data_IF_558387939713
#
_entry.id   IF_558387939713
#
_cell.length_a   1.000
_cell.length_b   1.000
_cell.length_c   1.000
_cell.angle_alpha   90.00
_cell.angle_beta   90.00
_cell.angle_gamma   90.00
#
_symmetry.space_group_name_H-M   'P 1'
#
loop_
_entity.id
_entity.type
_entity.pdbx_description
1 polymer ?
#
# COMPACT_ATOMS: atom_id res chain seq x y z
N UNK A 1 -47.92 8.74 -25.26
CA UNK A 1 -47.29 9.73 -25.96
C UNK A 1 -45.84 9.14 -25.19
N UNK A 2 -44.65 8.60 -25.47
CA UNK A 2 -43.91 8.90 -25.95
C UNK A 2 -42.74 9.76 -24.90
N UNK A 3 -41.74 8.62 -24.44
CA UNK A 3 -40.15 8.05 -24.68
C UNK A 3 -39.69 6.98 -24.50
N UNK A 4 -39.69 6.14 -24.79
CA UNK A 4 -38.56 4.75 -24.01
C UNK A 4 -37.41 5.23 -24.96
N UNK A 5 -36.10 6.13 -24.57
CA UNK A 5 -35.01 6.05 -25.25
C UNK A 5 -34.50 4.76 -25.00
N UNK A 6 -34.49 3.92 -26.17
CA UNK A 6 -33.27 2.39 -26.30
C UNK A 6 -31.93 3.22 -26.20
N UNK A 7 -30.95 3.08 -25.47
CA UNK A 7 -29.43 3.20 -25.66
C UNK A 7 -29.26 1.77 -25.39
N UNK A 8 -29.44 1.61 -27.15
CA UNK A 8 -28.64 0.18 -27.93
C UNK A 8 -27.21 0.79 -28.32
N UNK A 9 -25.97 0.27 -28.22
CA UNK A 9 -24.86 -0.13 -28.56
C UNK A 9 -23.48 0.53 -27.31
N UNK A 10 -23.46 -0.64 -26.72
CA UNK A 10 -22.12 -0.77 -26.11
C UNK A 10 -21.60 -2.14 -26.06
N UNK A 11 -20.71 -2.28 -27.41
CA UNK A 11 -19.35 -3.34 -27.39
C UNK A 11 -19.85 -4.74 -27.45
N UNK A 12 -20.30 -5.05 -28.89
CA UNK A 12 -19.87 -6.11 -29.18
C UNK A 12 -17.93 -6.17 -29.82
N UNK A 13 -17.45 -6.37 -28.66
CA UNK A 13 -15.82 -6.26 -28.80
C UNK A 13 -14.87 -7.44 -27.85
N UNK A 14 -15.92 -8.30 -28.23
CA UNK A 14 -15.28 -9.49 -26.82
C UNK A 14 -14.88 -10.77 -28.19
N UNK A 15 -15.42 -10.75 -29.31
CA UNK A 15 -15.62 -11.72 -30.49
C UNK A 15 -14.21 -11.87 -31.26
N UNK A 16 -13.31 -11.24 -31.01
CA UNK A 16 -12.41 -10.71 -31.56
C UNK A 16 -10.78 -11.07 -30.68
N UNK A 17 -11.12 -11.27 -29.72
CA UNK A 17 -9.84 -12.20 -29.36
C UNK A 17 -9.88 -13.37 -29.43
N UNK A 18 -8.72 -13.66 -30.92
CA UNK A 18 -7.94 -14.09 -30.98
C UNK A 18 -8.02 -15.19 -30.32
N UNK A 19 -8.41 -16.62 -30.74
CA UNK A 19 -8.21 -18.15 -30.32
C UNK A 19 -6.66 -17.93 -30.00
N UNK A 20 -6.15 -17.59 -29.05
CA UNK A 20 -4.70 -17.93 -28.29
C UNK A 20 -4.70 -19.16 -27.82
N UNK A 21 -3.66 -20.19 -28.57
CA UNK A 21 -3.72 -21.18 -27.50
C UNK A 21 -3.34 -20.11 -26.29
N UNK A 22 -4.18 -20.69 -24.88
CA UNK A 22 -4.06 -20.82 -23.78
C UNK A 22 -3.09 -21.53 -22.86
N UNK A 23 -3.43 -22.84 -23.67
CA UNK A 23 -2.73 -24.57 -23.22
C UNK A 23 -1.64 -24.46 -22.72
N UNK A 24 -0.92 -23.68 -23.01
CA UNK A 24 0.61 -23.97 -22.22
C UNK A 24 0.89 -22.88 -20.98
N UNK A 25 -0.62 -22.67 -20.41
CA UNK A 25 -0.64 -21.94 -19.62
C UNK A 25 -1.29 -22.68 -18.33
N UNK A 26 -1.60 -23.82 -18.22
CA UNK A 26 -2.22 -24.82 -17.22
C UNK A 26 -1.74 -26.50 -17.69
N UNK A 27 -0.98 -26.79 -18.70
CA UNK A 27 -0.37 -28.06 -19.44
C UNK A 27 1.10 -28.05 -18.50
N UNK A 28 1.14 -29.07 -18.17
CA UNK A 28 2.68 -29.16 -17.28
C UNK A 28 4.06 -28.66 -18.85
N UNK A 29 4.94 -28.21 -17.74
CA UNK A 29 6.37 -27.92 -19.03
C UNK A 29 7.29 -28.67 -19.00
N UNK A 30 7.60 -28.91 -20.38
CA UNK A 30 7.98 -30.38 -21.16
C UNK A 30 9.31 -30.09 -20.21
N UNK A 31 9.76 -31.04 -19.73
CA UNK A 31 11.44 -31.62 -19.61
C UNK A 31 12.27 -31.51 -19.88
N UNK A 32 13.68 -31.44 -19.48
CA UNK A 32 14.90 -31.94 -20.33
C UNK A 32 14.92 -33.16 -20.98
N UNK A 33 14.22 -34.61 -20.14
CA UNK A 33 13.95 -35.92 -20.44
C UNK A 33 13.12 -35.73 -21.95
N UNK A 34 11.66 -35.08 -22.27
CA UNK A 34 11.10 -35.00 -22.49
C UNK A 34 11.42 -34.87 -24.34
N UNK A 35 12.58 -33.45 -24.01
CA UNK A 35 13.13 -33.04 -25.27
C UNK A 35 13.76 -33.81 -25.89
N UNK A 36 14.80 -34.60 -24.79
CA UNK A 36 16.11 -35.51 -25.45
C UNK A 36 14.76 -36.73 -25.92
N UNK A 37 13.56 -37.52 -25.87
CA UNK A 37 12.82 -38.53 -25.80
C UNK A 37 12.61 -38.59 -27.29
N UNK A 38 11.81 -37.02 -27.77
CA UNK A 38 11.17 -36.79 -28.86
C UNK A 38 12.50 -36.27 -29.97
N UNK A 39 13.75 -35.92 -29.62
CA UNK A 39 14.63 -35.82 -30.89
C UNK A 39 14.89 -34.18 -30.97
N UNK A 40 14.28 -33.16 -29.99
CA UNK A 40 13.92 -31.58 -29.79
C UNK A 40 14.99 -31.51 -29.37
N UNK A 41 15.71 -30.17 -29.98
CA UNK A 41 16.44 -29.35 -28.90
C UNK A 41 16.04 -28.93 -27.81
N UNK A 42 16.73 -28.46 -26.82
CA UNK A 42 16.20 -27.93 -25.39
C UNK A 42 16.10 -26.44 -26.02
N UNK A 43 15.01 -25.76 -25.44
CA UNK A 43 14.99 -24.43 -25.74
C UNK A 43 15.72 -23.23 -25.24
N UNK A 44 15.62 -22.21 -25.66
CA UNK A 44 16.50 -21.36 -25.09
C UNK A 44 15.60 -20.49 -23.92
N UNK A 45 16.31 -20.69 -23.30
CA UNK A 45 16.16 -20.21 -21.97
C UNK A 45 15.73 -18.27 -21.23
N UNK A 46 14.47 -17.88 -21.00
CA UNK A 46 14.46 -16.75 -20.86
C UNK A 46 15.45 -16.00 -19.96
N UNK A 47 15.86 -14.84 -20.17
CA UNK A 47 17.02 -13.70 -19.38
C UNK A 47 16.66 -13.62 -18.55
N UNK A 48 17.28 -12.96 -17.17
CA UNK A 48 16.89 -12.74 -15.78
C UNK A 48 16.23 -11.46 -15.80
N UNK A 49 16.45 -10.58 -17.15
CA UNK A 49 15.36 -9.38 -17.16
C UNK A 49 15.32 -9.29 -19.13
N UNK A 50 13.74 -9.19 -19.04
CA UNK A 50 12.97 -9.62 -20.00
C UNK A 50 12.55 -8.24 -20.24
N UNK A 51 12.99 -7.35 -21.51
CA UNK A 51 12.22 -6.20 -21.80
C UNK A 51 10.67 -6.45 -23.21
N UNK A 52 10.00 -5.76 -22.42
CA UNK A 52 8.38 -6.11 -22.41
C UNK A 52 8.10 -4.68 -23.79
N UNK A 53 8.61 -3.40 -22.91
CA UNK A 53 8.58 -2.18 -23.62
C UNK A 53 9.93 -1.69 -23.24
N UNK A 54 10.45 -1.41 -23.97
CA UNK A 54 11.69 -0.07 -23.62
C UNK A 54 11.61 0.82 -22.84
N UNK A 55 12.37 0.86 -22.04
CA UNK A 55 11.94 2.62 -21.55
C UNK A 55 10.62 2.01 -20.13
N UNK A 56 9.71 1.09 -20.61
CA UNK A 56 8.69 1.53 -20.13
C UNK A 56 8.51 0.22 -18.89
N UNK A 57 8.39 -0.60 -19.44
CA UNK A 57 7.98 -2.19 -18.89
C UNK A 57 8.68 -2.85 -19.32
N UNK A 58 9.49 -4.06 -17.86
CA UNK A 58 10.69 -5.08 -17.87
C UNK A 58 9.61 -5.99 -16.53
N UNK A 59 9.69 -7.34 -17.21
CA UNK A 59 9.71 -8.61 -16.48
C UNK A 59 11.09 -9.04 -15.86
N UNK A 60 11.59 -9.27 -14.50
CA UNK A 60 12.52 -9.60 -14.33
C UNK A 60 12.31 -11.02 -13.43
N UNK A 61 13.08 -12.00 -13.73
CA UNK A 61 12.84 -13.46 -13.67
C UNK A 61 14.02 -13.49 -12.11
N UNK A 62 13.40 -13.07 -10.93
CA UNK A 62 14.13 -13.33 -9.94
C UNK A 62 14.75 -14.75 -9.14
N UNK A 63 15.80 -15.08 -9.16
CA UNK A 63 16.00 -16.28 -8.36
C UNK A 63 15.75 -16.49 -6.87
N UNK A 64 14.45 -17.74 -6.49
CA UNK A 64 14.09 -17.51 -5.28
C UNK A 64 14.79 -18.83 -4.67
N UNK A 65 16.46 -18.93 -3.87
CA UNK A 65 16.40 -19.69 -3.85
C UNK A 65 16.60 -20.65 -2.34
N UNK A 66 16.29 -21.50 -2.47
CA UNK A 66 15.55 -22.56 -1.10
C UNK A 66 13.87 -22.33 -0.67
N UNK A 67 13.08 -21.94 -2.18
CA UNK A 67 11.54 -21.62 -1.87
C UNK A 67 11.44 -22.45 -1.94
N UNK A 68 10.14 -23.34 -1.29
CA UNK A 68 9.77 -24.25 -1.67
C UNK A 68 8.61 -24.17 -3.67
N UNK A 69 8.62 -25.33 -4.38
CA UNK A 69 8.44 -25.42 -5.68
C UNK A 69 6.78 -25.65 -5.17
N UNK A 70 5.60 -25.11 -5.86
CA UNK A 70 4.31 -25.77 -5.82
C UNK A 70 3.82 -26.23 -6.86
N UNK A 71 3.76 -27.50 -7.20
CA UNK A 71 3.07 -27.90 -8.73
C UNK A 71 1.10 -28.23 -8.59
N UNK A 72 0.64 -27.86 -9.56
CA UNK A 72 -0.54 -28.05 -9.64
C UNK A 72 -1.04 -29.16 -10.81
N UNK A 73 -1.20 -30.46 -10.76
CA UNK A 73 -1.91 -31.24 -11.74
C UNK A 73 -2.81 -30.83 -12.32
N UNK A 74 -2.38 -31.33 -13.53
CA UNK A 74 -3.99 -30.75 -14.52
C UNK A 74 -5.09 -31.77 -14.27
N UNK A 75 -6.27 -31.21 -13.86
CA UNK A 75 -7.53 -31.70 -13.26
C UNK A 75 -7.96 -32.10 -11.60
N UNK A 76 -6.22 -31.72 -11.14
CA UNK A 76 -6.27 -31.46 -9.77
C UNK A 76 -6.86 -30.08 -9.30
N UNK A 77 -7.37 -30.25 -8.17
CA UNK A 77 -7.98 -28.89 -7.34
C UNK A 77 -7.42 -28.40 -6.31
N UNK A 78 -6.34 -29.27 -5.72
CA UNK A 78 -5.54 -29.22 -5.13
C UNK A 78 -4.30 -29.46 -5.18
N UNK A 79 -3.40 -28.17 -5.28
CA UNK A 79 -1.80 -27.58 -5.39
C UNK A 79 -1.08 -28.95 -4.54
N UNK A 80 0.34 -29.44 -4.94
CA UNK A 80 0.89 -29.83 -3.50
C UNK A 80 2.45 -29.59 -3.78
N UNK A 81 3.07 -29.86 -3.16
CA UNK A 81 4.53 -29.13 -2.80
C UNK A 81 5.56 -29.95 -3.50
N UNK A 82 6.53 -30.20 -4.47
CA UNK A 82 7.44 -30.84 -5.16
C UNK A 82 8.44 -31.01 -3.99
N UNK A 83 8.82 -32.32 -3.89
CA UNK A 83 9.75 -32.99 -2.61
C UNK A 83 11.16 -33.71 -3.79
N UNK A 84 11.78 -33.25 -3.80
CA UNK A 84 12.75 -32.05 -3.70
C UNK A 84 12.20 -30.72 -4.47
N UNK A 85 12.15 -29.72 -3.89
CA UNK A 85 11.76 -28.24 -4.25
C UNK A 85 12.63 -28.29 -5.38
N UNK A 86 12.21 -28.07 -7.07
CA UNK A 86 13.30 -27.80 -7.87
C UNK A 86 13.82 -26.28 -7.66
N UNK A 87 15.09 -25.57 -8.90
CA UNK A 87 14.84 -24.40 -8.59
C UNK A 87 14.06 -23.75 -9.43
N UNK A 88 13.68 -22.45 -8.91
CA UNK A 88 12.71 -21.13 -9.14
C UNK A 88 12.79 -19.99 -9.10
N UNK A 89 12.07 -19.12 -9.43
CA UNK A 89 12.28 -17.97 -9.76
C UNK A 89 10.96 -17.14 -9.21
N UNK A 90 11.29 -15.88 -9.06
CA UNK A 90 9.41 -15.24 -8.70
C UNK A 90 9.55 -14.30 -10.37
N UNK A 91 8.30 -14.05 -10.80
CA UNK A 91 8.52 -13.36 -11.96
C UNK A 91 7.54 -11.47 -11.52
N UNK A 92 8.74 -10.79 -11.72
CA UNK A 92 8.26 -9.46 -11.83
C UNK A 92 8.23 -8.44 -12.29
N UNK A 93 6.83 -7.78 -12.79
CA UNK A 93 6.41 -7.34 -13.97
C UNK A 93 6.45 -5.44 -13.16
N UNK A 94 7.99 -4.85 -14.12
CA UNK A 94 7.41 -3.45 -13.48
C UNK A 94 7.31 -2.72 -15.06
N UNK A 95 6.31 -2.15 -14.62
CA UNK A 95 5.74 -1.41 -15.61
C UNK A 95 5.62 0.56 -15.27
N UNK A 96 6.01 1.30 -15.89
CA UNK A 96 5.86 2.67 -15.76
C UNK A 96 4.43 2.93 -15.90
N UNK A 97 3.38 3.43 -15.11
CA UNK A 97 2.12 3.62 -15.70
C UNK A 97 1.87 4.81 -16.18
N UNK A 98 1.76 5.34 -17.44
CA UNK A 98 1.14 6.43 -18.41
C UNK A 98 0.33 7.69 -17.51
N UNK A 99 -0.65 6.98 -17.32
CA UNK A 99 -1.65 8.13 -17.13
C UNK A 99 -1.43 8.56 -15.97
N UNK A 100 -0.92 7.79 -14.95
CA UNK A 100 -0.49 8.34 -13.73
C UNK A 100 1.27 7.83 -13.34
N UNK A 101 2.45 8.99 -13.54
CA UNK A 101 3.37 9.13 -13.52
C UNK A 101 3.89 8.16 -12.02
N UNK A 102 4.36 7.08 -12.74
CA UNK A 102 4.45 6.06 -11.06
C UNK A 102 5.12 4.59 -11.78
N UNK A 103 6.16 3.91 -10.91
CA UNK A 103 6.10 3.02 -11.47
C UNK A 103 5.59 1.61 -10.45
N UNK A 104 4.84 0.70 -11.31
CA UNK A 104 4.05 -0.31 -11.02
C UNK A 104 4.94 -1.58 -10.86
N UNK A 105 4.71 -2.86 -9.76
CA UNK A 105 5.40 -3.66 -9.75
C UNK A 105 4.10 -4.41 -9.25
N UNK A 106 4.24 -5.59 -10.96
CA UNK A 106 2.67 -6.32 -10.68
C UNK A 106 1.62 -5.70 -10.48
N UNK A 107 1.50 -4.77 -11.25
CA UNK A 107 -0.21 -3.35 -11.34
C UNK A 107 -0.16 -3.19 -9.90
N UNK A 108 0.57 -2.88 -9.30
CA UNK A 108 0.99 -2.38 -8.07
C UNK A 108 1.63 -0.99 -7.59
N UNK A 109 1.36 0.32 -7.50
CA UNK A 109 2.37 1.18 -7.48
C UNK A 109 3.48 1.25 -6.27
N UNK A 110 4.42 0.73 -7.00
CA UNK A 110 5.85 1.26 -5.95
C UNK A 110 6.45 2.24 -5.69
N UNK A 111 5.96 3.35 -6.92
CA UNK A 111 7.04 4.85 -6.71
C UNK A 111 6.05 5.42 -7.28
N UNK A 112 5.89 6.81 -6.76
CA UNK A 112 6.51 7.14 -5.39
C UNK A 112 5.92 6.38 -4.67
N UNK A 113 6.76 6.23 -3.28
CA UNK A 113 5.79 5.79 -2.16
C UNK A 113 4.81 5.76 -1.54
N UNK A 114 3.48 5.09 -1.65
CA UNK A 114 2.31 5.35 -0.97
C UNK A 114 2.83 4.70 0.43
N UNK A 115 2.06 6.25 1.29
CA UNK A 115 1.93 5.76 2.87
C UNK A 115 1.41 4.78 3.58
N UNK A 116 1.23 3.38 2.89
CA UNK A 116 1.01 2.15 3.25
C UNK A 116 1.91 1.54 2.35
N UNK A 117 2.57 0.72 2.87
CA UNK A 117 3.38 -0.54 2.29
C UNK A 117 1.90 -1.27 1.11
N UNK A 118 2.38 -2.02 -0.02
CA UNK A 118 1.33 -2.67 -1.10
C UNK A 118 1.82 -4.27 -0.58
N UNK A 119 0.14 -5.20 -0.26
CA UNK A 119 0.39 -6.49 -0.43
C UNK A 119 0.74 -6.68 -2.58
N UNK A 120 1.86 -7.00 -2.34
CA UNK A 120 2.40 -7.91 -3.87
C UNK A 120 2.31 -9.47 -3.91
N UNK A 121 2.33 -9.39 -4.59
CA UNK A 121 2.17 -11.16 -5.13
C UNK A 121 2.90 -11.23 -6.28
N UNK A 122 3.66 -12.35 -6.33
CA UNK A 122 4.27 -12.56 -7.98
C UNK A 122 4.35 -14.19 -8.01
N UNK A 123 4.13 -14.27 -9.63
CA UNK A 123 4.09 -15.87 -9.78
C UNK A 123 5.46 -16.61 -9.59
N UNK A 124 5.46 -17.79 -9.09
CA UNK A 124 6.22 -18.65 -9.16
C UNK A 124 6.63 -19.35 -10.42
N UNK A 125 7.58 -19.44 -10.99
CA UNK A 125 7.84 -20.28 -12.02
C UNK A 125 8.99 -21.31 -12.15
N UNK A 126 9.43 -22.29 -12.70
CA UNK A 126 10.91 -22.85 -13.00
C UNK A 126 12.06 -21.74 -13.08
N UNK A 127 12.83 -22.08 -12.78
CA UNK A 127 14.22 -21.26 -12.91
C UNK A 127 14.96 -21.45 -14.29
N UNK A 128 14.41 -22.55 -15.17
CA UNK A 128 15.05 -22.21 -16.71
C UNK A 128 13.30 -22.43 -17.50
N UNK A 129 12.49 -21.15 -17.13
CA UNK A 129 11.39 -21.10 -17.99
C UNK A 129 12.27 -20.68 -19.50
N UNK A 130 11.59 -20.94 -20.58
CA UNK A 130 11.95 -21.07 -21.52
C UNK A 130 11.29 -19.68 -22.31
N UNK A 131 12.26 -18.86 -23.35
CA UNK A 131 12.07 -17.48 -23.99
C UNK A 131 10.49 -17.33 -24.34
N UNK A 132 10.11 -18.71 -25.29
CA UNK A 132 9.13 -19.02 -25.96
C UNK A 132 7.71 -18.77 -24.47
N UNK A 133 7.64 -19.31 -23.60
CA UNK A 133 6.83 -19.53 -22.68
C UNK A 133 7.01 -17.79 -21.92
N UNK A 134 7.93 -17.32 -21.78
CA UNK A 134 8.14 -15.95 -21.52
C UNK A 134 7.38 -14.77 -22.38
N UNK A 135 7.69 -15.42 -23.36
CA UNK A 135 6.68 -14.14 -24.40
C UNK A 135 5.23 -14.38 -24.28
N UNK A 136 4.93 -15.74 -23.93
CA UNK A 136 3.34 -16.03 -24.08
C UNK A 136 2.86 -15.59 -23.10
N UNK A 137 3.82 -15.18 -21.83
CA UNK A 137 3.32 -14.69 -20.76
C UNK A 137 3.27 -13.36 -20.50
N UNK A 138 3.98 -12.69 -21.55
CA UNK A 138 4.03 -11.18 -21.71
C UNK A 138 2.92 -10.75 -22.76
N UNK A 139 3.27 -11.24 -24.17
CA UNK A 139 2.29 -11.18 -25.02
C UNK A 139 0.76 -11.43 -24.67
N UNK A 140 0.24 -12.44 -23.96
CA UNK A 140 -0.77 -12.36 -23.77
C UNK A 140 -1.36 -11.95 -22.03
N UNK A 141 -0.33 -11.20 -21.65
CA UNK A 141 -0.81 -10.63 -20.39
C UNK A 141 -1.30 -11.17 -19.15
N UNK A 142 0.08 -12.56 -18.84
CA UNK A 142 -0.58 -13.44 -17.48
C UNK A 142 -0.29 -12.78 -16.15
N UNK A 143 1.01 -11.83 -16.79
CA UNK A 143 1.81 -10.88 -15.14
C UNK A 143 0.44 -10.05 -14.66
N UNK A 144 -0.62 -9.56 -15.74
CA UNK A 144 -1.80 -8.82 -15.86
C UNK A 144 -2.80 -8.82 -14.86
N UNK A 145 -3.49 -8.27 -13.99
CA UNK A 145 -5.40 -8.30 -13.35
C UNK A 145 -6.08 -9.14 -14.49
N UNK A 146 -6.29 -8.51 -15.55
CA UNK A 146 -6.62 -8.82 -16.69
C UNK A 146 -6.91 -10.85 -17.16
N UNK A 147 -5.49 -11.43 -16.66
CA UNK A 147 -5.71 -12.70 -16.72
C UNK A 147 -6.39 -13.35 -15.96
N UNK A 148 -7.67 -14.20 -16.31
CA UNK A 148 -8.58 -14.73 -16.00
C UNK A 148 -8.65 -16.22 -16.10
N UNK A 149 -7.74 -16.59 -16.77
CA UNK A 149 -7.75 -18.27 -17.78
C UNK A 149 -7.33 -19.76 -16.08
N UNK A 150 -6.47 -18.66 -15.69
CA UNK A 150 -5.92 -19.75 -14.40
C UNK A 150 -4.66 -19.86 -15.13
N UNK A 151 -3.63 -20.49 -13.88
CA UNK A 151 -2.18 -21.24 -14.81
C UNK A 151 -2.11 -21.82 -13.71
N UNK A 152 -0.64 -22.71 -14.29
CA UNK A 152 -0.04 -23.60 -13.64
C UNK A 152 1.16 -23.37 -12.57
N UNK A 153 0.99 -21.77 -12.56
CA UNK A 153 2.52 -21.33 -11.79
C UNK A 153 1.70 -20.63 -10.39
N UNK A 154 3.03 -20.82 -9.44
CA UNK A 154 2.46 -20.73 -8.43
C UNK A 154 2.44 -18.91 -8.11
N UNK A 155 1.17 -18.75 -6.99
CA UNK A 155 1.56 -17.12 -6.61
C UNK A 155 2.18 -17.15 -5.09
N UNK A 156 2.61 -16.42 -4.59
CA UNK A 156 3.35 -15.87 -3.70
C UNK A 156 3.24 -14.61 -2.93
N UNK A 157 2.86 -14.13 -1.78
CA UNK A 157 3.03 -12.83 -1.13
C UNK A 157 4.35 -13.03 -0.56
N UNK A 158 4.60 -11.40 -1.28
CA UNK A 158 6.01 -11.14 -1.06
C UNK A 158 6.13 -10.05 0.35
N UNK A 159 7.02 -10.87 1.32
CA UNK A 159 7.63 -9.96 2.28
C UNK A 159 9.21 -9.14 1.56
N UNK A 160 9.06 -7.76 1.39
CA UNK A 160 9.59 -7.29 1.11
C UNK A 160 9.98 -5.82 2.10
N UNK A 161 11.47 -6.05 1.59
CA UNK A 161 12.44 -4.20 1.74
C UNK A 161 12.04 -3.11 0.16
N UNK A 162 11.67 -2.28 0.45
CA UNK A 162 11.57 -1.24 -0.75
C UNK A 162 12.22 -0.29 -0.39
N UNK A 163 13.18 0.24 -0.92
CA UNK A 163 14.00 1.96 -0.83
C UNK A 163 14.24 2.55 -2.18
N UNK A 164 13.64 3.66 -1.42
CA UNK A 164 14.16 4.73 -3.02
C UNK A 164 15.37 5.52 -2.97
N UNK A 165 16.14 5.71 -3.20
CA UNK A 165 17.67 6.04 -3.45
C UNK A 165 17.76 7.24 -4.07
N UNK A 166 17.89 8.56 -3.99
CA UNK A 166 18.36 10.00 -4.60
C UNK A 166 19.73 9.60 -5.47
N UNK A 167 19.57 10.10 -6.52
CA UNK A 167 21.26 10.43 -7.09
C UNK A 167 21.56 11.34 -7.08
N UNK A 168 22.73 11.58 -7.32
CA UNK A 168 23.02 13.34 -7.42
C UNK A 168 22.58 14.10 -8.60
N UNK A 169 22.28 13.50 -9.96
CA UNK A 169 21.00 13.70 -10.52
C UNK A 169 20.10 14.16 -10.24
N UNK A 170 19.56 15.30 -10.85
CA UNK A 170 17.96 15.46 -10.52
C UNK A 170 17.14 14.93 -11.10
N UNK A 171 16.30 14.39 -10.95
CA UNK A 171 15.30 13.96 -11.62
C UNK A 171 15.42 12.49 -11.72
N UNK A 172 16.36 11.89 -11.06
CA UNK A 172 16.92 9.97 -11.54
C UNK A 172 17.30 9.95 -9.80
N UNK A 173 16.16 8.38 -9.73
CA UNK A 173 16.03 7.49 -8.24
C UNK A 173 16.97 6.37 -8.75
N UNK A 174 17.23 5.63 -7.98
CA UNK A 174 17.22 4.49 -8.03
C UNK A 174 15.90 3.81 -7.18
N UNK A 175 15.42 2.98 -7.40
CA UNK A 175 14.80 1.76 -7.07
C UNK A 175 14.90 0.74 -6.95
N UNK A 176 14.95 0.45 -4.95
CA UNK A 176 15.65 -1.09 -4.78
C UNK A 176 14.25 -2.23 -4.18
N UNK A 177 14.36 -3.09 -4.87
CA UNK A 177 13.44 -3.95 -4.38
C UNK A 177 14.06 -4.95 -3.93
N UNK A 178 13.54 -5.79 -2.94
CA UNK A 178 14.27 -6.76 -2.04
C UNK A 178 13.49 -7.99 -1.27
N UNK A 179 13.22 -8.99 -2.26
CA UNK A 179 12.50 -10.28 -1.83
C UNK A 179 13.22 -10.65 -0.55
N UNK A 180 12.56 -10.44 0.85
CA UNK A 180 13.03 -11.05 2.20
C UNK A 180 12.17 -12.14 2.79
N UNK A 181 11.47 -12.48 2.38
CA UNK A 181 10.47 -13.88 2.69
C UNK A 181 9.03 -14.15 1.53
N UNK A 182 8.42 -14.88 1.25
CA UNK A 182 7.90 -15.37 0.58
C UNK A 182 6.46 -16.12 1.30
N UNK A 183 5.44 -16.18 1.23
CA UNK A 183 4.17 -16.74 1.62
C UNK A 183 3.48 -17.21 1.26
N UNK A 184 2.87 -18.23 1.28
CA UNK A 184 1.75 -18.65 0.82
C UNK A 184 0.68 -19.35 1.79
N UNK A 185 -0.62 -18.49 1.94
CA UNK A 185 -1.38 -18.17 3.19
C UNK A 185 -2.75 -19.39 2.67
N UNK A 186 -2.32 -20.39 1.98
CA UNK A 186 -3.64 -21.30 1.80
C UNK A 186 -3.95 -22.42 2.78
N UNK A 187 -4.97 -22.40 2.94
CA UNK A 187 -5.70 -23.56 4.17
C UNK A 187 -5.41 -25.03 4.08
N UNK A 188 -5.05 -25.33 2.66
CA UNK A 188 -4.29 -26.98 2.61
C UNK A 188 -3.20 -26.96 2.36
N UNK A 189 -2.32 -25.50 1.71
CA UNK A 189 -0.83 -25.63 2.03
C UNK A 189 0.08 -24.39 1.64
N UNK A 190 0.13 -24.06 3.55
CA UNK A 190 0.55 -23.19 4.04
C UNK A 190 2.07 -23.15 3.70
N UNK A 191 3.10 -22.57 3.21
CA UNK A 191 4.44 -22.28 3.88
C UNK A 191 4.90 -20.75 3.46
N UNK A 192 5.88 -20.83 4.37
CA UNK A 192 6.76 -19.22 4.44
C UNK A 192 8.20 -19.93 3.96
N UNK A 193 8.80 -19.65 3.56
CA UNK A 193 10.37 -19.44 3.11
C UNK A 193 11.13 -18.10 3.49
N UNK A 194 12.45 -18.29 4.51
CA UNK A 194 12.69 -17.09 4.27
C UNK A 194 13.94 -16.38 2.75
N UNK A 195 14.33 -15.87 2.33
CA UNK A 195 15.17 -15.50 1.27
C UNK A 195 16.67 -15.09 1.81
N UNK A 196 17.06 -15.07 3.23
CA UNK A 196 18.18 -14.90 3.28
C UNK A 196 19.47 -15.52 2.96
N UNK A 197 19.29 -16.68 2.54
CA UNK A 197 20.52 -17.95 1.46
C UNK A 197 21.53 -16.68 0.83
N UNK A 198 22.87 -17.20 0.79
CA UNK A 198 23.53 -16.79 0.30
C UNK A 198 23.40 -16.68 -1.04
N UNK A 199 23.57 -15.84 -1.76
CA UNK A 199 23.22 -15.61 -3.60
C UNK A 199 22.13 -15.57 -3.66
N UNK A 200 21.05 -14.77 -2.57
CA UNK A 200 19.75 -14.09 -3.39
C UNK A 200 20.12 -12.88 -3.34
N UNK A 201 19.39 -12.54 -4.52
CA UNK A 201 19.78 -11.71 -5.00
C UNK A 201 18.39 -10.40 -5.52
N UNK A 202 18.49 -9.02 -5.72
CA UNK A 202 17.20 -8.20 -5.57
C UNK A 202 17.58 -6.99 -6.72
N UNK A 203 16.41 -6.80 -6.85
CA UNK A 203 16.31 -5.96 -7.97
C UNK A 203 16.44 -4.43 -7.69
N UNK A 204 17.17 -4.08 -8.80
CA UNK A 204 17.24 -1.99 -8.75
C UNK A 204 16.88 -1.68 -10.26
N UNK A 205 16.08 -0.77 -9.67
CA UNK A 205 15.76 -0.01 -11.27
C UNK A 205 16.02 1.57 -11.13
N UNK A 206 17.03 2.16 -12.02
CA UNK A 206 17.38 3.50 -12.27
C UNK A 206 15.81 3.90 -12.85
N UNK A 207 15.24 5.04 -12.43
CA UNK A 207 14.13 5.77 -12.71
C UNK A 207 14.43 7.18 -13.21
N UNK A 208 13.99 7.60 -14.03
CA UNK A 208 14.72 9.09 -14.86
C UNK A 208 13.00 9.79 -14.86
N UNK A 209 12.82 10.85 -14.91
CA UNK A 209 12.12 12.03 -15.05
C UNK A 209 12.62 13.27 -14.82
N UNK A 210 12.54 13.65 -16.48
CA UNK A 210 12.73 14.95 -17.24
C UNK A 210 12.48 15.76 -16.26
N UNK A 211 12.89 17.00 -15.72
CA UNK A 211 12.64 18.27 -15.80
C UNK A 211 11.52 18.85 -16.61
N UNK A 212 11.73 19.02 -17.63
CA UNK A 212 10.93 19.66 -19.13
C UNK A 212 9.62 18.26 -19.28
N UNK A 213 9.55 17.28 -18.72
CA UNK A 213 8.46 16.72 -19.07
C UNK A 213 8.03 15.53 -17.61
N UNK A 214 6.44 15.22 -17.90
CA UNK A 214 6.13 14.82 -16.59
C UNK A 214 5.84 13.47 -16.85
N UNK A 215 6.85 12.48 -17.53
CA UNK A 215 6.90 11.80 -18.31
C UNK A 215 8.29 11.19 -17.56
N UNK A 216 7.53 9.33 -16.83
CA UNK A 216 8.71 8.91 -16.27
C UNK A 216 9.19 8.45 -17.32
N UNK A 217 10.64 7.13 -16.99
CA UNK A 217 11.21 6.04 -18.18
C UNK A 217 11.76 5.22 -16.77
N UNK A 218 12.67 4.12 -16.80
CA UNK A 218 13.13 2.92 -16.57
C UNK A 218 14.51 3.25 -17.76
N UNK A 219 15.46 3.74 -17.26
CA UNK A 219 16.74 4.43 -17.67
C UNK A 219 18.13 2.96 -17.46
N UNK A 220 17.09 1.84 -16.40
CA UNK A 220 18.11 1.00 -16.10
C UNK A 220 17.23 -0.03 -15.38
N UNK A 221 17.41 -1.46 -15.42
CA UNK A 221 16.70 -2.18 -14.73
C UNK A 221 18.37 -3.48 -14.84
N UNK A 222 18.68 -3.78 -13.64
CA UNK A 222 19.55 -4.83 -12.36
C UNK A 222 19.49 -5.69 -11.46
N UNK A 223 19.51 -6.96 -11.37
CA UNK A 223 19.94 -7.89 -10.57
C UNK A 223 20.84 -8.24 -10.04
N UNK A 224 21.37 -7.58 -9.16
CA UNK A 224 22.43 -7.85 -8.44
C UNK A 224 22.38 -8.43 -6.76
N UNK A 225 23.32 -8.80 -6.24
CA UNK A 225 23.43 -9.25 -5.11
C UNK A 225 23.59 -8.26 -3.84
N UNK A 226 22.85 -8.56 -2.66
CA UNK A 226 22.91 -7.22 -1.80
C UNK A 226 23.99 -6.76 -0.92
N UNK A 227 25.17 -7.29 -1.56
CA UNK A 227 26.17 -6.80 -0.79
C UNK A 227 26.51 -5.18 -2.01
N UNK A 228 26.35 -5.87 -2.84
CA UNK A 228 26.80 -4.57 -4.26
C UNK A 228 25.76 -4.11 -4.77
N UNK A 229 24.41 -3.81 -3.97
CA UNK A 229 23.40 -3.07 -3.85
C UNK A 229 23.68 -1.56 -4.02
N UNK A 230 23.33 -0.66 -4.53
CA UNK A 230 23.65 0.75 -5.03
C UNK A 230 23.69 1.69 -3.47
N UNK A 231 24.55 2.04 -2.71
CA UNK A 231 24.72 3.25 -1.48
C UNK A 231 24.13 4.55 -1.56
N UNK A 232 23.21 5.09 -0.71
CA UNK A 232 22.62 6.67 -0.45
C UNK A 232 23.77 7.18 -0.24
N UNK A 233 23.98 8.27 -1.39
CA UNK A 233 24.42 9.09 -0.61
C UNK A 233 24.48 10.05 0.63
N UNK A 234 24.64 10.86 0.69
CA UNK A 234 25.06 11.59 1.97
C UNK A 234 24.49 12.96 1.42
N UNK A 235 23.42 13.99 1.56
CA UNK A 235 23.00 14.58 1.34
C UNK A 235 23.69 16.26 2.17
N UNK A 236 23.75 17.61 1.88
CA UNK A 236 24.46 18.68 2.26
C UNK A 236 23.82 18.62 4.12
N UNK A 237 22.70 18.40 4.44
CA UNK A 237 22.16 18.41 5.81
C UNK A 237 22.71 17.10 6.27
N UNK A 238 23.21 16.37 6.21
CA UNK A 238 24.06 15.04 6.81
C UNK A 238 23.06 14.12 6.68
N UNK A 239 21.83 13.69 6.39
CA UNK A 239 20.95 12.43 6.23
C UNK A 239 21.29 11.87 5.07
N UNK A 240 21.33 10.89 4.84
CA UNK A 240 20.94 9.68 3.76
C UNK A 240 20.14 10.47 2.74
N UNK A 241 20.12 9.97 1.61
CA UNK A 241 19.46 10.81 0.13
C UNK A 241 18.49 8.98 0.13
N UNK A 242 17.57 8.66 1.15
CA UNK A 242 17.17 7.26 1.16
C UNK A 242 15.80 7.51 2.13
N UNK A 243 14.65 6.94 1.17
CA UNK A 243 13.49 6.45 1.85
C UNK A 243 13.09 5.24 1.73
N UNK A 244 13.12 3.99 3.03
CA UNK A 244 13.02 2.67 3.40
C UNK A 244 11.64 3.06 3.92
N UNK A 245 10.91 1.57 2.67
CA UNK A 245 9.30 0.71 3.78
C UNK A 245 9.95 -0.69 3.74
N UNK A 246 9.32 -1.66 4.65
CA UNK A 246 9.38 -3.03 4.83
C UNK A 246 7.97 -3.42 5.10
N UNK A 247 7.45 -4.30 4.49
CA UNK A 247 6.72 -5.30 4.29
C UNK A 247 6.29 -6.47 4.24
N UNK A 248 5.18 -6.77 5.49
CA UNK A 248 5.50 -8.12 6.31
C UNK A 248 3.90 -8.60 5.97
N UNK A 249 3.47 -9.74 5.15
CA UNK A 249 2.03 -9.78 4.96
C UNK A 249 1.43 -10.85 6.17
N UNK A 250 2.01 -10.82 7.16
CA UNK A 250 2.03 -11.65 8.43
C UNK A 250 1.72 -10.63 9.43
N UNK A 251 2.44 -9.14 9.80
CA UNK A 251 1.94 -8.49 9.82
C UNK A 251 1.20 -7.45 9.39
N UNK A 252 0.55 -7.30 8.48
CA UNK A 252 0.01 -5.98 7.87
C UNK A 252 -1.09 -7.30 6.75
N UNK A 253 -2.25 -6.09 7.13
CA UNK A 253 -3.35 -6.31 6.58
C UNK A 253 -3.64 -5.19 5.43
N UNK A 254 -5.36 -5.06 5.22
CA UNK A 254 -5.72 -4.24 4.53
C UNK A 254 -6.03 -2.86 4.83
N UNK A 255 -5.78 -2.99 6.37
CA UNK A 255 -6.05 -1.66 7.14
C UNK A 255 -5.07 -1.47 7.98
N UNK A 256 -4.10 -1.96 7.57
CA UNK A 256 -2.76 -1.62 8.19
C UNK A 256 -2.11 -2.38 8.91
N UNK A 257 -0.84 -2.04 10.04
CA UNK A 257 0.03 -3.06 10.57
C UNK A 257 -0.78 -3.44 11.66
N UNK A 258 -1.07 -4.83 12.03
CA UNK A 258 -1.43 -5.50 13.09
C UNK A 258 -1.23 -5.14 14.15
N UNK A 259 -2.28 -5.21 15.15
CA UNK A 259 -1.85 -3.94 16.66
C UNK A 259 -1.61 -2.43 16.86
N UNK A 260 -1.79 -1.93 15.87
CA UNK A 260 -2.14 -0.50 15.31
C UNK A 260 -2.99 0.29 15.85
N UNK A 261 -2.89 1.42 16.60
CA UNK A 261 -4.49 2.21 16.85
C UNK A 261 -4.88 2.62 15.28
N UNK A 262 -3.80 3.12 14.01
CA UNK A 262 -4.48 3.38 13.29
C UNK A 262 -5.09 2.52 12.20
N UNK A 263 -4.49 1.52 12.54
CA UNK A 263 -5.45 -0.15 11.95
C UNK A 263 -6.72 0.00 12.62
N UNK A 264 -6.62 0.06 13.81
CA UNK A 264 -8.38 -0.29 14.79
C UNK A 264 -9.06 0.82 14.07
N UNK A 265 -9.09 2.21 14.23
CA UNK A 265 -9.89 3.45 13.54
C UNK A 265 -9.81 2.68 12.03
N UNK A 266 -9.25 2.56 11.05
CA UNK A 266 -9.40 2.01 9.77
C UNK A 266 -10.49 0.97 10.37
N UNK A 267 -10.52 0.02 10.35
CA UNK A 267 -11.12 -1.18 10.95
C UNK A 267 -12.93 -0.27 10.96
N UNK A 268 -13.12 0.37 12.13
CA UNK A 268 -13.84 1.28 12.76
C UNK A 268 -14.56 1.86 11.46
N UNK A 269 -13.43 2.83 11.18
CA UNK A 269 -13.97 3.66 9.96
C UNK A 269 -14.61 2.43 8.60
N UNK A 270 -14.31 1.92 8.04
CA UNK A 270 -14.28 0.62 7.26
C UNK A 270 -16.23 -0.28 7.65
N UNK A 271 -16.43 -0.19 9.00
CA UNK A 271 -17.29 -1.30 9.58
C UNK A 271 -18.62 0.13 9.17
N UNK A 272 -18.07 1.30 9.51
CA UNK A 272 -19.31 2.60 9.30
C UNK A 272 -19.52 2.76 8.34
N UNK A 273 -19.20 2.04 6.84
CA UNK A 273 -18.91 2.26 5.57
C UNK A 273 -20.30 1.47 5.08
N UNK A 274 -20.03 0.33 5.78
CA UNK A 274 -21.98 -0.48 5.23
C UNK A 274 -23.00 0.11 5.71
N UNK A 275 -24.29 0.28 5.05
CA UNK A 275 -25.02 1.53 5.02
C UNK A 275 -25.89 1.19 6.36
N UNK A 276 -25.86 0.11 7.29
CA UNK A 276 -26.17 0.18 8.63
C UNK A 276 -25.16 0.86 9.81
N UNK A 277 -24.13 0.75 9.50
CA UNK A 277 -22.71 1.20 10.60
C UNK A 277 -23.16 3.00 10.37
N UNK A 278 -23.25 3.79 9.40
CA UNK A 278 -23.20 4.92 8.69
C UNK A 278 -24.42 5.33 9.97
N UNK A 279 -25.51 5.17 10.24
CA UNK A 279 -26.43 5.51 10.49
C UNK A 279 -26.31 5.57 12.20
N UNK A 280 -25.82 4.04 12.46
CA UNK A 280 -26.08 3.99 13.99
C UNK A 280 -24.63 5.47 14.31
N UNK A 281 -23.55 5.64 13.74
CA UNK A 281 -22.47 6.43 13.63
C UNK A 281 -23.15 7.80 14.24
N UNK A 282 -23.77 8.14 12.92
CA UNK A 282 -24.29 9.47 13.04
C UNK A 282 -25.53 9.75 14.12
N UNK A 283 -26.42 8.76 14.35
CA UNK A 283 -27.10 8.46 15.97
C UNK A 283 -26.29 8.84 17.17
N UNK A 284 -25.37 8.02 17.01
CA UNK A 284 -24.24 8.05 18.38
C UNK A 284 -23.49 9.51 18.23
N UNK A 285 -23.35 10.37 17.17
CA UNK A 285 -22.26 11.52 17.23
C UNK A 285 -23.59 12.71 18.15
N UNK A 286 -24.41 12.87 16.76
CA UNK A 286 -25.95 13.25 17.22
C UNK A 286 -26.94 13.29 18.65
N UNK A 287 -26.58 12.58 19.21
CA UNK A 287 -27.03 12.04 20.70
C UNK A 287 -25.89 12.65 22.04
N UNK A 288 -24.61 12.23 21.24
CA UNK A 288 -23.28 13.06 22.00
C UNK A 288 -23.64 14.82 21.97
N UNK A 289 -23.67 15.05 20.71
CA UNK A 289 -23.50 16.59 20.50
C UNK A 289 -25.25 16.80 21.35
N UNK A 290 -26.21 16.51 21.36
CA UNK A 290 -27.16 17.03 22.42
C UNK A 290 -27.35 17.22 23.60
N UNK A 291 -26.22 15.60 24.12
CA UNK A 291 -25.86 15.12 25.41
C UNK A 291 -25.53 16.66 25.77
N UNK A 292 -23.90 16.81 25.25
CA UNK A 292 -23.44 18.23 25.20
C UNK A 292 -23.91 19.55 25.35
N UNK A 293 -24.53 19.82 24.09
CA UNK A 293 -25.36 21.08 24.00
C UNK A 293 -26.29 21.10 25.37
N UNK A 294 -27.03 19.97 25.91
CA UNK A 294 -27.89 20.07 27.37
C UNK A 294 -27.12 20.10 28.41
N UNK A 295 -25.86 19.80 28.52
CA UNK A 295 -25.06 20.02 29.57
C UNK A 295 -24.56 21.61 29.71
N UNK A 296 -24.23 22.10 28.42
CA UNK A 296 -24.13 23.63 28.40
C UNK A 296 -24.90 24.45 28.59
N UNK A 297 -26.32 24.07 28.69
CA UNK A 297 -27.37 24.99 28.50
C UNK A 297 -27.88 25.22 30.33
N UNK A 298 -28.03 23.66 30.61
CA UNK A 298 -28.25 23.18 32.32
C UNK A 298 -27.01 24.10 33.25
N UNK A 299 -25.86 23.89 32.95
CA UNK A 299 -24.51 25.05 33.65
C UNK A 299 -24.61 26.23 33.03
N UNK A 300 -25.19 27.02 32.02
CA UNK A 300 -25.87 28.49 31.63
C UNK A 300 -27.21 28.88 32.71
N UNK A 301 -28.34 27.66 33.08
CA UNK A 301 -29.57 28.00 33.48
C UNK A 301 -28.74 27.92 34.96
N UNK A 302 -27.98 27.21 35.56
CA UNK A 302 -27.63 27.25 37.40
C UNK A 302 -26.98 28.55 37.61
N UNK A 303 -26.31 29.00 36.51
CA UNK A 303 -25.19 30.25 36.78
C UNK A 303 -26.30 31.09 36.91
N UNK A 304 -27.12 31.32 35.82
CA UNK A 304 -28.42 32.74 35.67
C UNK A 304 -29.03 32.23 36.93
N UNK A 305 -29.25 30.81 37.26
CA UNK A 305 -30.32 31.40 38.48
C UNK A 305 -29.38 31.64 39.98
N UNK A 306 -28.35 31.08 40.08
CA UNK A 306 -27.39 31.80 41.13
C UNK A 306 -26.73 33.62 40.84
N UNK A 307 -27.05 34.03 39.89
CA UNK A 307 -26.87 35.15 40.04
C UNK A 307 -28.13 35.75 39.90
N UNK A 308 -29.39 35.54 39.86
CA UNK A 308 -30.41 36.25 40.12
C UNK A 308 -30.92 36.06 41.76
N UNK A 309 -30.58 34.67 42.32
CA UNK A 309 -30.41 34.33 43.60
C UNK A 309 -29.65 35.23 44.25
N UNK A 310 -28.39 35.69 44.03
CA UNK A 310 -27.50 36.52 44.66
C UNK A 310 -28.34 37.95 44.49
N UNK A 311 -28.98 38.41 43.27
CA UNK A 311 -29.63 39.54 43.45
C UNK A 311 -30.51 40.02 44.26
N UNK A 312 -31.75 38.67 44.42
CA UNK A 312 -33.01 38.61 45.21
C UNK A 312 -32.21 38.76 46.70
N UNK A 313 -30.87 38.14 47.17
CA UNK A 313 -30.62 38.45 48.40
C UNK A 313 -29.96 39.68 48.68
N UNK A 314 -28.83 40.10 47.73
CA UNK A 314 -28.86 41.62 47.84
C UNK A 314 -30.17 42.97 47.85
N UNK A 315 -31.04 42.46 46.75
CA UNK A 315 -32.34 43.36 47.16
C UNK A 315 -33.01 43.48 48.42
N UNK A 316 -33.11 42.37 49.27
CA UNK A 316 -33.39 41.89 50.72
C UNK A 316 -32.54 42.37 51.78
N UNK A 317 -31.28 42.46 51.27
CA UNK A 317 -30.81 43.55 51.70
C UNK A 317 -30.86 44.80 52.19
N UNK A 318 -30.97 45.11 51.23
CA UNK A 318 -31.37 46.51 50.16
C UNK A 318 -32.27 47.58 51.15
N UNK A 319 -33.16 46.43 51.55
CA UNK A 319 -34.59 47.22 52.06
C UNK A 319 -34.17 47.70 53.69
N UNK A 320 -33.46 47.20 54.37
CA UNK A 320 -33.10 47.01 55.81
C UNK A 320 -32.37 48.64 56.06
N UNK A 321 -31.57 48.95 54.70
CA UNK A 321 -30.48 50.28 55.07
C UNK A 321 -31.38 51.81 54.10
N UNK A 322 -32.47 51.76 54.59
CA UNK A 322 -32.66 53.50 54.33
C UNK A 322 -32.72 53.97 55.30
N UNK A 323 -31.69 54.02 56.61
CA UNK A 323 -31.46 55.36 57.37
C UNK A 323 -30.20 55.48 57.04
N UNK A 324 -30.17 56.33 56.44
CA UNK A 324 -29.09 57.04 56.26
C UNK A 324 -27.86 57.53 57.06
N UNK A 325 -26.69 56.76 56.88
CA UNK A 325 -25.86 57.20 58.46
C UNK A 325 -25.54 58.91 58.53
N UNK A 326 -25.67 59.07 59.72
CA UNK A 326 -25.31 60.83 59.64
C UNK A 326 -24.40 61.36 58.96
N UNK A 327 -24.82 62.66 58.79
CA UNK A 327 -23.59 63.24 58.20
C UNK A 327 -22.37 63.12 58.78
N UNK A 328 -21.21 62.20 58.72
CA UNK A 328 -20.07 62.38 58.97
C UNK A 328 -19.45 64.35 58.41
N UNK A 329 -19.32 64.64 59.26
CA UNK A 329 -18.91 66.09 59.53
C UNK A 329 -17.25 65.54 58.87
N UNK A 330 -16.68 66.35 57.82
CA UNK A 330 -14.99 66.59 57.94
C UNK A 330 -14.62 66.64 59.23
N UNK A 331 -14.08 65.61 59.19
CA UNK A 331 -12.26 65.84 60.30
C UNK A 331 -11.04 65.94 59.63
N UNK A 332 -10.97 67.32 59.15
CA UNK A 332 -9.48 67.72 58.14
C UNK A 332 -8.69 66.31 59.05
N UNK A 333 -7.64 65.52 58.67
CA UNK A 333 -6.97 64.46 59.10
C UNK A 333 -5.73 65.41 58.11
N UNK A 334 -4.46 65.73 59.11
CA UNK A 334 -3.10 66.65 58.62
C UNK A 334 -2.22 65.45 57.04
N UNK A 335 -1.35 67.16 56.58
CA UNK A 335 -0.67 66.14 56.01
C UNK A 335 0.54 65.91 56.16
N UNK A 336 0.86 64.60 55.66
CA UNK A 336 2.31 64.11 55.92
C UNK A 336 3.12 64.00 54.84
N UNK A 337 4.64 64.15 54.93
CA UNK A 337 5.22 65.02 54.36
C UNK A 337 6.10 63.57 53.26
N UNK A 338 6.49 64.26 52.05
CA UNK A 338 7.10 63.99 51.39
C UNK A 338 8.64 63.21 52.16
N UNK A 339 9.08 62.42 51.79
CA UNK A 339 10.54 61.71 51.77
C UNK A 339 10.92 61.17 50.44
N UNK A 340 11.70 61.77 49.90
CA UNK A 340 12.38 61.29 48.52
C UNK A 340 13.97 60.64 49.03
N UNK A 341 13.82 59.12 48.66
CA UNK A 341 15.19 58.38 47.79
C UNK A 341 14.88 57.74 46.90
#
# INVERSE_FOLDING_TARGET
>A
MRNFTLVGSLIALAAAADSADTAWSYLPDKTAAWYKEHGQALPELAPAITTVTANKSYVVKLECVGCPFRVRELYEVVEHWQEPPQENSLLLNFTVDDARPGLLLNGKRIAPLDPMPLSISAFQTPANLSQDTMTKMTTQHMLDRSWVVGTKYGTFELQYEHAVIGTRAFGRNWIQFDVTAVHQRSTYNAASAKLDKEGQKMVQILLREPVDRAELYIEDVQVVEREDRVKPFKMKCGKLAMMRTEYNPLEWDYYGKIGTVTRTLRLMLSSITDSWGVLTFWAVVISAAVFFRRRIVREQQEKALAEAREEAEAALLASDYSAEPPAYSDISGPEEKTEEV
#
